data_IF_300719579568
#
_entry.id   IF_300719579568
#
_cell.length_a   1.000
_cell.length_b   1.000
_cell.length_c   1.000
_cell.angle_alpha   90.00
_cell.angle_beta   90.00
_cell.angle_gamma   90.00
#
_symmetry.space_group_name_H-M   'P 1'
#
loop_
_entity.id
_entity.type
_entity.pdbx_description
1 polymer ?
#
# COMPACT_ATOMS: atom_id res chain seq x y z
N UNK A 1 16.81 17.06 15.07
CA UNK A 1 16.86 17.35 13.16
C UNK A 1 16.62 18.56 13.40
N UNK A 2 17.26 19.47 12.50
CA UNK A 2 17.27 20.62 12.00
C UNK A 2 16.13 20.57 10.82
N UNK A 3 15.00 21.86 10.28
CA UNK A 3 13.81 21.51 9.49
C UNK A 3 14.75 22.10 8.38
N UNK A 4 14.53 21.37 7.02
CA UNK A 4 15.06 21.83 5.94
C UNK A 4 13.87 23.11 5.41
N UNK A 5 13.97 24.75 5.58
CA UNK A 5 13.32 25.45 4.51
C UNK A 5 12.76 24.85 3.24
N UNK A 6 11.35 24.76 3.34
CA UNK A 6 10.44 24.59 2.47
C UNK A 6 9.89 23.01 2.24
N UNK A 7 10.30 22.66 3.20
CA UNK A 7 9.59 20.87 3.14
C UNK A 7 8.77 21.23 4.61
N UNK A 8 7.24 20.42 4.74
CA UNK A 8 6.29 20.78 5.50
C UNK A 8 6.72 19.41 6.68
N UNK A 9 7.04 19.66 7.67
CA UNK A 9 7.14 18.62 8.43
C UNK A 9 6.14 18.02 9.44
N UNK A 10 5.05 17.25 9.42
CA UNK A 10 4.15 16.73 10.27
C UNK A 10 4.88 16.26 11.88
N UNK A 11 4.76 17.08 12.59
CA UNK A 11 4.76 16.35 14.35
C UNK A 11 3.75 16.15 14.70
N UNK A 12 3.26 15.00 14.88
CA UNK A 12 2.16 14.85 15.34
C UNK A 12 2.20 13.76 16.64
N UNK A 13 1.94 14.08 17.70
CA UNK A 13 2.26 12.88 19.24
C UNK A 13 1.13 11.84 18.89
N UNK A 14 1.99 10.50 18.86
CA UNK A 14 1.07 9.50 18.61
C UNK A 14 0.34 9.41 19.92
N UNK A 15 0.25 9.89 20.88
CA UNK A 15 -0.27 9.54 22.28
C UNK A 15 -1.34 9.91 22.20
N UNK A 16 -1.69 10.55 21.40
CA UNK A 16 -3.42 11.08 21.03
C UNK A 16 -4.61 10.35 20.15
N UNK A 17 -4.30 9.31 19.43
CA UNK A 17 -4.46 8.90 18.28
C UNK A 17 -6.03 8.17 18.51
N UNK A 18 -6.80 8.55 19.38
CA UNK A 18 -8.45 7.92 19.40
C UNK A 18 -9.33 8.77 18.58
N UNK A 19 -9.22 8.98 17.54
CA UNK A 19 -9.96 9.72 17.21
C UNK A 19 -11.24 8.91 16.21
N UNK A 20 -12.39 8.88 16.63
CA UNK A 20 -13.39 7.60 15.39
C UNK A 20 -13.45 8.07 14.09
N UNK A 21 -13.80 9.66 13.72
CA UNK A 21 -13.17 10.15 12.35
C UNK A 21 -12.36 9.45 11.33
N UNK A 22 -11.52 8.95 12.07
CA UNK A 22 -10.05 8.13 11.11
C UNK A 22 -11.24 6.76 10.69
N UNK A 23 -11.37 6.06 11.38
CA UNK A 23 -12.01 4.94 11.37
C UNK A 23 -12.95 5.03 10.49
N UNK A 24 -14.33 5.96 10.47
CA UNK A 24 -15.24 6.15 9.53
C UNK A 24 -14.78 6.12 7.96
N UNK A 25 -13.59 6.73 7.53
CA UNK A 25 -12.75 6.70 6.68
C UNK A 25 -12.30 5.85 6.08
N UNK A 26 -11.64 5.12 6.87
CA UNK A 26 -10.79 3.81 6.78
C UNK A 26 -11.89 2.78 5.83
N UNK A 27 -12.99 3.30 7.25
CA UNK A 27 -13.78 2.14 6.56
C UNK A 27 -15.11 2.13 5.33
N UNK A 28 -14.94 3.72 4.94
CA UNK A 28 -15.57 4.02 3.91
C UNK A 28 -14.29 3.95 2.61
N UNK A 29 -13.71 3.77 2.54
CA UNK A 29 -12.46 3.47 1.89
C UNK A 29 -12.43 2.06 1.31
N UNK A 30 -12.47 1.26 2.58
CA UNK A 30 -12.79 -0.17 2.30
C UNK A 30 -14.11 -0.60 1.56
N UNK A 31 -15.30 -0.29 2.29
CA UNK A 31 -16.40 -0.52 1.27
C UNK A 31 -16.21 -0.22 -0.25
N UNK A 32 -15.19 0.46 -0.71
CA UNK A 32 -15.08 0.87 -2.01
C UNK A 32 -14.41 -0.80 -3.03
N UNK A 33 -13.75 -2.04 -2.10
CA UNK A 33 -13.42 -2.97 -2.41
C UNK A 33 -14.76 -3.54 -3.13
N UNK A 34 -15.92 -3.26 -2.72
CA UNK A 34 -17.18 -4.04 -3.24
C UNK A 34 -17.66 -3.08 -4.55
N UNK A 35 -17.82 -2.20 -5.11
CA UNK A 35 -17.18 -1.38 -6.31
C UNK A 35 -16.28 -2.55 -7.06
N UNK A 36 -15.00 -2.52 -6.58
CA UNK A 36 -13.86 -3.04 -7.65
C UNK A 36 -14.38 -4.62 -7.81
N UNK A 37 -14.76 -5.58 -6.65
CA UNK A 37 -15.25 -6.97 -7.07
C UNK A 37 -16.35 -6.93 -7.86
N UNK A 38 -17.16 -5.41 -8.19
CA UNK A 38 -18.79 -5.75 -9.25
C UNK A 38 -18.00 -5.26 -10.74
N UNK A 39 -17.08 -4.79 -10.63
CA UNK A 39 -16.55 -3.99 -11.57
C UNK A 39 -15.19 -4.35 -12.55
N UNK A 40 -14.70 -5.00 -11.66
CA UNK A 40 -13.09 -5.98 -12.13
C UNK A 40 -13.10 -7.07 -13.11
N UNK A 41 -12.71 -7.49 -13.93
CA UNK A 41 -12.79 -8.84 -14.49
C UNK A 41 -13.06 -9.79 -13.63
N UNK A 42 -13.53 -10.91 -14.16
CA UNK A 42 -13.98 -12.05 -13.58
C UNK A 42 -12.46 -12.85 -12.97
N UNK A 43 -11.25 -12.90 -13.29
CA UNK A 43 -10.03 -13.22 -13.26
C UNK A 43 -9.95 -12.94 -11.56
N UNK A 44 -9.98 -11.66 -11.40
CA UNK A 44 -9.35 -10.96 -9.71
C UNK A 44 -10.85 -10.98 -8.94
N UNK A 45 -12.12 -11.63 -9.44
CA UNK A 45 -12.88 -12.05 -8.40
C UNK A 45 -13.14 -13.06 -7.14
N UNK A 46 -12.03 -13.57 -7.28
CA UNK A 46 -11.67 -15.15 -5.84
C UNK A 46 -10.81 -14.03 -5.44
N UNK A 47 -9.73 -13.43 -5.97
CA UNK A 47 -8.66 -12.77 -4.91
C UNK A 47 -9.25 -11.36 -4.54
N UNK A 48 -10.15 -10.89 -4.77
CA UNK A 48 -11.21 -9.98 -4.00
C UNK A 48 -11.93 -10.62 -2.83
N UNK A 49 -12.92 -11.67 -3.61
CA UNK A 49 -13.54 -12.63 -2.31
C UNK A 49 -12.63 -13.02 -1.04
N UNK A 50 -11.94 -13.86 -1.75
CA UNK A 50 -10.46 -14.46 -0.26
C UNK A 50 -10.39 -13.04 0.45
N UNK A 51 -10.30 -12.07 -0.30
CA UNK A 51 -9.51 -10.68 0.64
C UNK A 51 -10.26 -10.15 1.94
N UNK A 52 -11.75 -9.95 1.19
CA UNK A 52 -12.88 -9.29 1.96
C UNK A 52 -13.00 -10.25 3.04
N UNK A 53 -12.97 -11.33 2.92
CA UNK A 53 -13.29 -12.25 3.99
C UNK A 53 -12.40 -11.98 5.14
N UNK A 54 -11.17 -11.79 4.76
CA UNK A 54 -10.41 -11.46 5.82
C UNK A 54 -10.51 -10.26 6.16
N UNK A 55 -10.86 -9.15 5.66
CA UNK A 55 -10.47 -7.79 6.19
C UNK A 55 -10.47 -7.43 7.41
N UNK A 56 -11.75 -7.86 8.31
CA UNK A 56 -12.24 -7.96 9.61
C UNK A 56 -10.72 -8.01 10.44
N UNK A 57 -9.68 -8.76 9.98
CA UNK A 57 -8.21 -9.22 10.78
C UNK A 57 -7.45 -7.52 11.15
N UNK A 58 -7.94 -6.88 10.12
CA UNK A 58 -6.92 -5.29 9.95
C UNK A 58 -7.35 -4.34 11.13
N UNK A 59 -8.89 -4.56 11.10
CA UNK A 59 -9.66 -3.56 12.20
C UNK A 59 -9.74 -4.30 13.56
N UNK A 60 -9.20 -5.37 13.93
CA UNK A 60 -9.05 -5.63 15.46
C UNK A 60 -8.74 -4.88 16.18
N UNK A 61 -8.82 -4.41 17.34
CA UNK A 61 -8.89 -3.50 18.60
C UNK A 61 -7.42 -3.17 18.72
N UNK A 62 -6.61 -4.37 18.38
CA UNK A 62 -4.99 -4.52 18.55
C UNK A 62 -4.28 -3.75 17.52
N UNK A 63 -5.23 -4.23 16.24
CA UNK A 63 -4.29 -3.80 14.86
C UNK A 63 -3.91 -2.43 14.65
N UNK A 64 -2.59 -2.09 14.58
CA UNK A 64 -2.38 -0.36 14.71
C UNK A 64 -2.56 0.27 13.54
N UNK A 65 -3.27 1.70 14.00
CA UNK A 65 -2.96 2.57 12.65
C UNK A 65 -2.34 2.83 12.70
N UNK A 66 -1.96 3.69 11.58
CA UNK A 66 -0.36 4.63 11.34
C UNK A 66 -0.91 5.75 10.65
N UNK A 67 0.27 6.39 10.57
CA UNK A 67 0.01 8.01 9.47
C UNK A 67 0.95 6.87 8.21
N UNK A 68 0.29 6.64 6.68
CA UNK A 68 0.27 5.89 5.94
C UNK A 68 1.01 6.94 4.73
N UNK A 69 2.38 6.93 4.04
CA UNK A 69 2.24 7.39 2.59
C UNK A 69 1.27 6.97 1.51
N UNK A 70 0.65 8.13 1.25
CA UNK A 70 -0.46 7.71 -0.25
C UNK A 70 0.15 7.27 -1.00
N UNK A 71 1.33 8.05 -1.54
CA UNK A 71 2.13 7.54 -2.85
C UNK A 71 3.39 7.00 -2.51
N UNK A 72 3.54 5.94 -1.81
CA UNK A 72 4.81 5.31 -1.24
C UNK A 72 5.56 4.52 -2.89
N UNK A 73 6.16 5.60 -3.80
CA UNK A 73 6.79 5.06 -4.85
C UNK A 73 8.40 5.63 -4.58
N UNK A 74 9.85 5.06 -5.43
CA UNK A 74 11.34 5.08 -5.70
C UNK A 74 11.56 6.84 -5.95
N UNK A 75 10.23 7.88 -6.22
CA UNK A 75 10.76 9.04 -6.32
C UNK A 75 10.05 9.92 -5.29
N UNK A 76 9.51 9.13 -4.33
CA UNK A 76 9.66 9.56 -3.27
C UNK A 76 10.08 9.07 -1.80
N UNK A 77 11.32 8.55 -2.53
CA UNK A 77 12.67 7.96 -1.22
C UNK A 77 13.66 8.98 -1.64
N UNK A 78 14.18 9.85 -0.68
CA UNK A 78 15.39 9.87 -0.84
C UNK A 78 16.09 9.24 -0.36
N UNK A 79 17.65 8.80 -0.81
CA UNK A 79 19.10 7.95 -0.65
C UNK A 79 20.37 8.50 -1.46
N UNK A 80 20.68 8.52 0.57
CA UNK A 80 22.48 8.83 0.11
C UNK A 80 22.93 8.01 -0.94
N UNK A 81 23.66 9.14 -2.14
CA UNK A 81 24.29 8.26 -2.88
C UNK A 81 25.48 7.57 -2.92
N UNK A 82 26.59 7.70 -1.31
CA UNK A 82 27.50 7.62 -1.21
C UNK A 82 27.54 6.35 -0.11
N UNK A 83 26.52 6.90 0.52
CA UNK A 83 25.89 5.05 1.54
C UNK A 83 24.85 4.19 1.56
N UNK A 84 23.88 5.04 0.42
CA UNK A 84 23.11 3.81 0.22
C UNK A 84 21.24 3.96 0.92
N UNK A 85 21.69 4.34 2.04
CA UNK A 85 20.84 4.38 3.32
C UNK A 85 19.52 5.34 2.56
N UNK A 86 17.98 5.08 3.19
CA UNK A 86 17.62 6.21 3.12
C UNK A 86 17.40 7.38 4.37
N UNK A 87 17.73 8.66 3.66
CA UNK A 87 17.63 9.68 4.36
C UNK A 87 16.44 10.95 4.52
N UNK A 88 15.42 10.24 3.78
CA UNK A 88 13.98 11.23 3.98
C UNK A 88 13.02 10.40 3.16
N UNK A 89 11.86 10.41 3.43
CA UNK A 89 10.60 10.42 2.38
C UNK A 89 9.82 11.78 2.48
N UNK A 90 9.02 12.04 0.92
CA UNK A 90 9.19 13.44 0.90
C UNK A 90 7.26 13.17 0.19
N UNK A 91 6.63 13.81 -0.23
CA UNK A 91 5.27 14.18 -0.61
C UNK A 91 4.51 13.80 -0.09
N UNK A 92 4.44 14.15 1.17
CA UNK A 92 3.16 13.38 2.07
C UNK A 92 1.80 14.00 2.04
N UNK A 93 1.53 14.66 0.44
CA UNK A 93 -0.02 15.29 0.04
C UNK A 93 -0.63 14.28 0.50
N UNK A 94 -0.84 13.20 -0.18
CA UNK A 94 -1.85 12.00 0.52
C UNK A 94 -1.71 11.16 1.30
N UNK A 95 -1.06 11.34 2.34
CA UNK A 95 -1.06 11.04 4.11
C UNK A 95 -2.13 10.85 4.66
N UNK A 96 -2.20 9.32 5.24
CA UNK A 96 -3.55 9.06 5.72
C UNK A 96 -3.43 8.30 7.14
N UNK A 97 -4.55 8.44 7.92
CA UNK A 97 -4.35 7.53 8.89
C UNK A 97 -5.08 6.34 8.34
N UNK A 98 -4.14 5.01 8.40
CA UNK A 98 -4.55 3.83 7.83
C UNK A 98 -4.06 2.57 9.04
N UNK A 99 -4.63 1.36 8.37
CA UNK A 99 -4.48 0.42 9.18
C UNK A 99 -3.01 -0.29 8.45
N UNK A 100 -1.89 -0.19 9.80
CA UNK A 100 -0.54 -0.25 9.23
C UNK A 100 -0.27 -1.75 7.80
N UNK A 101 0.56 -1.55 7.01
CA UNK A 101 0.95 -1.87 6.07
C UNK A 101 -0.03 -1.68 4.77
N UNK A 102 -0.70 -0.74 4.80
CA UNK A 102 -1.47 -0.31 3.42
C UNK A 102 -0.46 0.50 2.54
N UNK A 103 0.55 0.73 3.13
CA UNK A 103 1.42 1.77 1.95
C UNK A 103 2.15 0.62 1.23
N UNK A 104 2.40 -0.64 2.03
CA UNK A 104 3.08 -1.34 1.87
C UNK A 104 2.88 -1.90 -0.02
N UNK A 105 2.09 -1.82 -0.29
CA UNK A 105 1.92 -2.07 -2.08
C UNK A 105 3.11 -1.32 -2.86
N UNK A 106 3.64 -0.24 -2.16
CA UNK A 106 4.76 0.63 -2.74
C UNK A 106 6.16 -0.48 -2.90
N UNK A 107 6.47 -1.23 -1.66
CA UNK A 107 7.05 -2.38 -2.23
C UNK A 107 7.24 -2.87 -3.50
N UNK A 108 5.80 -3.54 -3.73
CA UNK A 108 5.72 -4.11 -4.94
C UNK A 108 6.21 -3.12 -6.08
N UNK A 109 5.70 -2.33 -6.24
CA UNK A 109 6.38 -1.66 -7.16
C UNK A 109 7.23 -0.83 -7.45
N UNK A 110 8.40 -1.47 -6.28
CA UNK A 110 9.84 -1.49 -6.38
C UNK A 110 10.31 -2.34 -6.97
N UNK A 111 9.84 -3.21 -7.30
CA UNK A 111 10.56 -4.93 -7.48
C UNK A 111 10.82 -4.84 -9.17
N UNK A 112 10.42 -3.96 -9.96
CA UNK A 112 10.24 -3.76 -11.36
C UNK A 112 10.04 -2.61 -11.87
N UNK A 113 9.20 -2.69 -13.15
CA UNK A 113 9.05 -1.58 -13.94
C UNK A 113 7.99 -1.96 -15.00
N UNK A 114 7.11 -0.86 -15.03
CA UNK A 114 5.70 -0.96 -15.52
C UNK A 114 6.21 -0.65 -17.08
N UNK A 115 6.31 -1.28 -18.38
CA UNK A 115 6.10 -0.67 -20.06
C UNK A 115 4.75 -1.46 -20.98
N UNK A 116 5.22 -0.69 -21.96
CA UNK A 116 3.84 -1.17 -23.11
C UNK A 116 3.51 -2.73 -22.96
N UNK A 117 4.73 -3.26 -22.99
CA UNK A 117 4.05 -4.87 -23.01
C UNK A 117 3.80 -5.79 -21.86
N UNK A 118 3.77 -4.62 -20.28
CA UNK A 118 3.39 -5.16 -19.02
C UNK A 118 4.25 -5.04 -17.85
N UNK A 119 4.45 -5.48 -17.10
CA UNK A 119 5.30 -5.45 -15.72
C UNK A 119 6.53 -6.48 -16.73
N UNK A 120 7.41 -5.82 -15.58
CA UNK A 120 9.29 -7.00 -15.87
C UNK A 120 9.69 -6.65 -14.52
N UNK A 121 9.67 -7.65 -14.02
CA UNK A 121 10.62 -7.69 -12.42
C UNK A 121 11.84 -7.27 -12.63
N UNK A 122 12.74 -7.32 -11.66
CA UNK A 122 14.26 -6.59 -11.73
C UNK A 122 14.84 -8.12 -11.67
N UNK A 123 15.89 -8.18 -12.07
CA UNK A 123 16.58 -9.75 -12.20
C UNK A 123 16.75 -10.04 -10.82
N UNK A 124 16.84 -9.37 -9.49
CA UNK A 124 17.06 -9.76 -8.11
C UNK A 124 15.74 -9.52 -7.30
N UNK A 125 14.45 -9.06 -7.91
CA UNK A 125 13.31 -9.01 -7.13
C UNK A 125 13.00 -9.77 -6.24
N UNK A 126 13.00 -11.11 -6.27
CA UNK A 126 12.81 -12.00 -5.21
C UNK A 126 13.60 -12.38 -3.84
N UNK A 127 14.97 -11.91 -4.66
CA UNK A 127 15.75 -11.83 -3.33
C UNK A 127 15.48 -10.25 -2.62
N UNK A 128 15.51 -9.39 -2.91
CA UNK A 128 15.07 -7.95 -2.65
C UNK A 128 13.66 -7.84 -1.44
N UNK A 129 12.90 -8.70 -2.15
CA UNK A 129 11.49 -8.75 -1.29
C UNK A 129 11.90 -9.93 -0.10
N UNK A 130 12.51 -10.98 -0.64
CA UNK A 130 13.32 -11.83 0.63
C UNK A 130 13.35 -10.84 2.13
N UNK A 131 14.81 -10.36 1.61
CA UNK A 131 15.63 -9.50 2.29
C UNK A 131 14.84 -8.39 2.76
N UNK A 132 13.96 -7.54 2.72
CA UNK A 132 12.33 -6.65 2.81
C UNK A 132 12.08 -6.77 4.18
N UNK A 133 11.15 -8.31 3.86
CA UNK A 133 10.79 -8.82 4.66
C UNK A 133 11.35 -9.35 5.84
N UNK A 134 12.44 -9.98 5.81
CA UNK A 134 13.25 -10.41 7.02
C UNK A 134 13.86 -9.32 7.61
N UNK A 135 14.68 -8.26 7.13
CA UNK A 135 14.50 -6.53 7.72
C UNK A 135 13.64 -6.01 8.94
N UNK A 136 12.45 -6.09 7.82
CA UNK A 136 11.44 -6.04 8.22
C UNK A 136 10.19 -6.12 9.08
N UNK A 137 10.57 -7.69 9.44
CA UNK A 137 9.96 -8.62 10.70
C UNK A 137 11.20 -8.32 11.95
N UNK A 138 12.62 -8.18 11.70
CA UNK A 138 12.75 -7.83 12.67
C UNK A 138 13.22 -6.33 13.58
N UNK A 139 12.94 -5.60 12.72
CA UNK A 139 12.64 -4.12 12.93
C UNK A 139 11.29 -3.83 13.54
N UNK A 140 10.20 -4.43 13.40
CA UNK A 140 8.83 -4.61 14.10
C UNK A 140 8.62 -5.67 15.07
N UNK A 141 9.65 -6.46 15.49
CA UNK A 141 9.74 -6.99 16.83
C UNK A 141 8.96 -8.36 16.48
N UNK A 142 8.88 -8.76 17.71
CA UNK A 142 7.85 -10.43 17.87
C UNK A 142 6.58 -10.17 16.94
N UNK A 143 6.68 -10.21 15.84
CA UNK A 143 5.68 -10.41 15.24
C UNK A 143 5.15 -11.80 14.73
N UNK A 144 3.95 -12.07 15.76
CA UNK A 144 2.97 -13.16 15.40
C UNK A 144 2.77 -13.95 14.09
N UNK A 145 2.62 -15.10 13.48
CA UNK A 145 1.64 -15.70 12.70
C UNK A 145 0.72 -14.76 11.77
N UNK A 146 -0.14 -14.49 13.33
CA UNK A 146 -1.27 -13.76 12.95
C UNK A 146 -1.16 -12.32 12.84
N UNK A 147 -0.62 -11.54 13.03
CA UNK A 147 0.12 -10.40 12.62
C UNK A 147 1.00 -10.26 11.01
N UNK A 148 1.47 -11.19 10.67
CA UNK A 148 1.97 -11.15 9.20
C UNK A 148 1.08 -11.84 8.54
N UNK A 149 -0.06 -12.34 9.00
CA UNK A 149 -1.03 -12.53 7.62
C UNK A 149 -1.91 -11.27 7.66
N UNK A 150 -2.12 -10.39 8.97
CA UNK A 150 -2.91 -8.65 8.88
C UNK A 150 -2.27 -7.94 8.06
N UNK A 151 -0.81 -7.86 8.13
CA UNK A 151 0.17 -7.10 7.34
C UNK A 151 -0.11 -7.43 5.77
N UNK A 152 -0.22 -9.08 5.98
CA UNK A 152 -0.45 -9.18 4.29
C UNK A 152 -1.70 -8.88 3.63
N UNK A 153 -2.44 -8.75 4.67
CA UNK A 153 -4.18 -8.41 4.68
C UNK A 153 -3.86 -6.92 3.86
N UNK A 154 -3.68 -6.25 4.84
CA UNK A 154 -3.64 -4.56 4.89
C UNK A 154 -2.79 -4.25 3.60
N UNK A 155 -1.33 -4.92 2.93
CA UNK A 155 -0.88 -4.55 1.99
C UNK A 155 -1.38 -5.04 0.61
N UNK A 156 -2.76 -6.09 1.10
CA UNK A 156 -3.31 -6.11 -0.65
C UNK A 156 -4.36 -5.15 -0.74
N UNK A 157 -5.46 -4.90 0.58
CA UNK A 157 -6.13 -3.91 0.74
C UNK A 157 -5.54 -2.52 0.00
N UNK A 158 -4.66 -2.44 0.47
CA UNK A 158 -3.81 -0.70 0.37
C UNK A 158 -3.71 -1.45 -1.33
N UNK A 159 -2.85 -2.14 -2.28
CA UNK A 159 -2.77 -2.22 -3.41
C UNK A 159 -4.04 -2.50 -4.40
N UNK A 160 -5.02 -2.88 -3.66
CA UNK A 160 -6.19 -2.67 -4.46
C UNK A 160 -6.81 -1.07 -4.92
N UNK A 161 -6.73 -0.67 -3.45
CA UNK A 161 -7.65 0.75 -3.63
C UNK A 161 -6.53 1.60 -4.50
N UNK A 162 -5.08 1.59 -4.58
CA UNK A 162 -4.40 2.10 -5.24
C UNK A 162 -4.13 2.22 -6.84
N UNK A 163 -4.31 0.33 -7.49
CA UNK A 163 -4.25 0.44 -8.88
C UNK A 163 -5.62 0.11 -8.71
N UNK A 164 -7.20 -0.73 -8.10
CA UNK A 164 -8.31 -0.64 -8.59
C UNK A 164 -8.86 1.12 -8.86
N UNK A 165 -8.38 1.94 -8.66
CA UNK A 165 -9.19 3.04 -9.18
C UNK A 165 -8.16 4.20 -9.74
N UNK A 166 -8.80 4.82 -10.82
CA UNK A 166 -8.17 6.14 -11.74
C UNK A 166 -8.97 7.07 -11.45
N UNK A 167 -8.53 8.51 -12.03
CA UNK A 167 -8.84 9.71 -12.07
C UNK A 167 -9.70 9.71 -13.44
N UNK A 168 -10.99 10.15 -13.84
CA UNK A 168 -11.33 10.56 -14.99
C UNK A 168 -11.03 12.08 -15.16
N UNK A 169 -10.42 12.40 -15.72
CA UNK A 169 -10.32 13.88 -16.22
C UNK A 169 -10.12 14.63 -15.22
N UNK A 170 -9.08 13.91 -13.95
CA UNK A 170 -8.69 14.95 -12.44
C UNK A 170 -10.26 15.30 -11.78
N UNK A 171 -11.20 14.72 -12.00
CA UNK A 171 -12.82 15.29 -11.51
C UNK A 171 -13.70 14.19 -10.96
N UNK A 172 -13.39 13.08 -11.18
CA UNK A 172 -13.91 11.80 -10.53
C UNK A 172 -13.34 10.56 -10.98
N UNK A 173 -13.06 9.96 -9.32
CA UNK A 173 -12.16 8.89 -9.30
C UNK A 173 -13.41 7.46 -9.63
N UNK A 174 -13.15 6.71 -10.89
CA UNK A 174 -13.50 5.32 -11.36
C UNK A 174 -12.85 3.95 -10.94
N UNK A 175 -13.28 2.98 -10.93
CA UNK A 175 -13.10 1.83 -11.35
C UNK A 175 -11.91 2.05 -12.36
N UNK A 176 -10.92 1.15 -12.29
CA UNK A 176 -10.26 0.65 -13.47
C UNK A 176 -10.38 -0.02 -14.85
N UNK A 177 -10.69 0.30 -15.41
CA UNK A 177 -10.29 -0.88 -16.94
C UNK A 177 -9.44 -1.14 -17.83
N UNK A 178 -9.22 -2.36 -18.23
CA UNK A 178 -8.11 -3.00 -19.05
C UNK A 178 -7.53 -2.39 -20.15
N UNK A 179 -8.47 -0.71 -20.20
CA UNK A 179 -7.61 0.31 -21.17
C UNK A 179 -6.60 1.56 -20.50
N UNK A 180 -6.69 0.86 -18.58
CA UNK A 180 -6.01 1.88 -18.36
C UNK A 180 -4.46 1.59 -18.03
N UNK A 181 -3.59 2.03 -17.82
CA UNK A 181 -1.97 1.73 -17.08
C UNK A 181 -2.45 1.30 -15.70
N UNK A 182 -2.28 1.90 -15.32
CA UNK A 182 -2.69 0.96 -14.18
C UNK A 182 -3.02 0.05 -13.35
N UNK A 183 -3.94 -0.82 -14.56
CA UNK A 183 -4.69 -2.08 -14.68
C UNK A 183 -3.55 -2.92 -14.69
N UNK A 184 -2.24 -2.76 -15.37
CA UNK A 184 -1.42 -3.66 -15.50
C UNK A 184 -0.49 -3.66 -14.16
N UNK A 185 -0.62 -3.37 -13.26
CA UNK A 185 -0.21 -3.48 -11.68
C UNK A 185 -1.52 -4.42 -10.92
N UNK A 186 -2.80 -4.44 -11.43
CA UNK A 186 -3.86 -5.52 -11.08
C UNK A 186 -3.08 -6.73 -11.17
N UNK A 187 -3.13 -6.79 -12.72
CA UNK A 187 -2.38 -8.31 -13.73
C UNK A 187 -1.08 -8.54 -13.25
N UNK A 188 -0.05 -7.70 -12.67
CA UNK A 188 1.42 -8.30 -12.18
C UNK A 188 0.68 -8.75 -10.78
N UNK A 189 0.08 -8.47 -9.61
CA UNK A 189 0.16 -8.54 -8.51
C UNK A 189 -0.80 -8.99 -7.76
N UNK A 190 -2.42 -9.16 -8.65
CA UNK A 190 -3.38 -10.09 -7.47
C UNK A 190 -3.30 -11.20 -7.78
N UNK A 191 -2.44 -11.88 -8.96
CA UNK A 191 -1.98 -13.29 -9.29
C UNK A 191 -1.15 -14.10 -8.05
N UNK A 192 -0.32 -13.23 -7.07
CA UNK A 192 0.83 -13.34 -6.44
C UNK A 192 -0.08 -13.50 -5.29
N UNK A 193 -1.24 -12.83 -4.96
CA UNK A 193 -1.92 -12.86 -3.94
C UNK A 193 -2.42 -14.53 -3.26
N UNK A 194 -3.15 -15.07 -4.51
CA UNK A 194 -3.15 -16.05 -4.36
C UNK A 194 -2.76 -17.92 -4.45
N UNK A 195 -1.24 -17.63 -3.60
CA UNK A 195 -0.77 -18.47 -2.93
C UNK A 195 -0.50 -18.16 -1.54
#
# INVERSE_FOLDING_TARGET
MEKVPGITYIEASLASLRCPAWQERTVADLARLDTLAQRLPPRFHRAIADLRGELPIIFGPSYPLVLGHGDLCEMNILVDPEAGGITGIIDWAEAMILPFGMSLWGLLSMLGTMDSQGWHYHANASQLESVFWEIFYENAGQVSAGDKRAIIVAERAGLLLRYGFTWENGLHERPVTERDSSFGYLDAFLPRLQG
#
